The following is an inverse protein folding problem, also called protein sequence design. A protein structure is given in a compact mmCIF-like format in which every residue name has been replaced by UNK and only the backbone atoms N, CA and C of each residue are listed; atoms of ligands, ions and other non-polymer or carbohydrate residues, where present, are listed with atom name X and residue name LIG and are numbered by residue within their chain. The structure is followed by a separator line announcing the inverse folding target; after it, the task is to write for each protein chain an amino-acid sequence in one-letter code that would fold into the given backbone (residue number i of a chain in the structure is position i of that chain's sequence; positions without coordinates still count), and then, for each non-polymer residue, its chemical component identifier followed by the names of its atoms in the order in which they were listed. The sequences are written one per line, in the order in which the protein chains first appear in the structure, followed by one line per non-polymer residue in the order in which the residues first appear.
data_IF_116992790309
#
_entry.id   IF_116992790309
#
_cell.length_a   1.000
_cell.length_b   1.000
_cell.length_c   1.000
_cell.angle_alpha   90.00
_cell.angle_beta   90.00
_cell.angle_gamma   90.00
#
_symmetry.space_group_name_H-M   'P 1'
#
loop_
_entity.id
_entity.type
_entity.pdbx_description
1 polymer ?
#
# COMPACT_ATOMS: atom_id res chain seq x y z
N UNK A 1 -24.00 14.92 8.65
CA UNK A 1 -23.10 13.78 9.10
C UNK A 1 -21.42 14.19 8.77
N UNK A 2 -20.67 15.20 9.97
CA UNK A 2 -20.03 15.61 9.48
C UNK A 2 -18.53 14.31 9.32
N UNK A 3 -17.95 14.26 7.97
CA UNK A 3 -17.04 13.25 8.21
C UNK A 3 -15.92 14.07 9.18
N UNK A 4 -15.35 13.02 10.28
CA UNK A 4 -13.91 13.34 10.76
C UNK A 4 -13.05 12.95 9.75
N UNK A 5 -12.27 14.20 9.60
CA UNK A 5 -11.06 13.35 8.59
C UNK A 5 -10.47 12.33 9.44
N UNK A 6 -9.98 11.38 8.95
CA UNK A 6 -8.84 10.38 9.72
C UNK A 6 -7.97 11.03 9.96
N UNK A 7 -7.33 10.57 11.19
CA UNK A 7 -6.13 11.34 11.52
C UNK A 7 -5.36 10.59 10.55
N UNK A 8 -4.60 10.64 9.56
CA UNK A 8 -3.57 9.59 9.08
C UNK A 8 -1.93 9.66 10.09
N UNK A 9 -1.60 8.48 10.46
CA UNK A 9 0.00 8.03 10.50
C UNK A 9 0.59 8.33 9.50
N UNK A 10 1.49 9.05 9.59
CA UNK A 10 2.85 9.59 8.65
C UNK A 10 3.95 8.08 8.79
N UNK A 11 3.82 7.76 7.65
CA UNK A 11 5.34 6.53 7.67
C UNK A 11 6.24 7.37 6.62
N UNK A 12 7.73 7.59 7.79
CA UNK A 12 8.89 8.39 7.34
C UNK A 12 9.85 7.03 6.64
N UNK A 13 9.39 6.05 6.91
CA UNK A 13 10.90 5.02 6.74
C UNK A 13 11.97 4.72 7.29
N UNK A 14 12.42 6.23 8.24
CA UNK A 14 13.80 5.88 8.94
C UNK A 14 13.56 4.81 9.81
N UNK A 15 14.74 4.67 10.29
CA UNK A 15 15.24 3.09 11.24
C UNK A 15 14.60 3.27 12.44
N UNK A 16 13.71 2.30 12.45
CA UNK A 16 12.80 2.42 13.81
C UNK A 16 11.30 2.59 13.72
N UNK A 17 10.92 2.96 12.65
CA UNK A 17 9.38 3.42 12.16
C UNK A 17 8.85 2.23 12.13
N UNK A 18 8.05 2.09 13.42
CA UNK A 18 7.54 0.59 13.60
C UNK A 18 6.02 1.07 13.65
N UNK A 19 5.47 0.96 12.73
CA UNK A 19 3.39 1.14 12.89
C UNK A 19 3.01 0.55 13.76
N UNK A 20 2.12 1.75 14.77
CA UNK A 20 1.60 1.38 15.97
C UNK A 20 0.37 0.18 15.60
N UNK A 21 -0.53 -0.37 16.01
CA UNK A 21 -0.88 -1.81 16.13
C UNK A 21 -2.52 -1.58 15.07
N UNK A 22 -2.80 -0.25 16.38
CA UNK A 22 -4.00 0.64 15.81
C UNK A 22 -4.62 1.35 14.87
N UNK A 23 -3.43 1.81 14.41
CA UNK A 23 -3.48 3.00 12.80
C UNK A 23 -4.41 1.70 11.76
N UNK A 24 -4.86 2.65 11.19
CA UNK A 24 -5.79 2.62 10.19
C UNK A 24 -5.70 3.09 9.20
N UNK A 25 -5.61 4.59 8.91
CA UNK A 25 -5.09 5.29 7.73
C UNK A 25 -3.54 5.72 7.96
N UNK A 26 -2.70 5.51 7.12
CA UNK A 26 -1.35 5.47 6.53
C UNK A 26 -0.97 6.34 5.23
N UNK A 27 0.00 7.55 5.61
CA UNK A 27 0.35 8.29 4.39
C UNK A 27 1.68 8.33 4.60
N UNK A 28 2.41 8.10 3.22
CA UNK A 28 3.27 8.01 3.02
C UNK A 28 4.23 9.14 2.87
N UNK A 29 5.26 9.53 3.58
CA UNK A 29 5.87 10.49 3.56
C UNK A 29 6.61 10.98 2.20
N UNK A 30 6.39 12.30 1.82
CA UNK A 30 7.19 12.71 -0.09
C UNK A 30 8.81 12.35 0.42
N UNK A 31 9.15 12.28 1.67
CA UNK A 31 10.58 12.27 1.79
C UNK A 31 11.07 10.40 0.91
N UNK A 32 9.82 10.17 1.36
CA UNK A 32 10.19 8.15 0.37
C UNK A 32 10.34 8.06 -1.17
N UNK A 33 11.35 7.13 -1.57
CA UNK A 33 11.51 6.72 -2.72
C UNK A 33 11.26 4.97 -2.76
N UNK A 34 10.99 4.47 -1.92
CA UNK A 34 11.11 3.29 -1.74
C UNK A 34 10.69 2.86 -0.96
N UNK A 35 9.26 2.26 -0.34
CA UNK A 35 8.66 1.93 0.55
C UNK A 35 9.61 0.04 0.99
N UNK A 36 10.23 0.10 2.11
CA UNK A 36 10.57 -1.17 2.89
C UNK A 36 10.25 -1.79 2.68
N UNK A 37 10.81 -3.54 2.70
CA UNK A 37 10.37 -5.18 2.71
C UNK A 37 9.33 -5.24 4.00
N UNK A 38 8.39 -5.51 3.95
CA UNK A 38 7.88 -6.20 5.27
C UNK A 38 7.32 -4.76 6.06
N UNK A 39 7.45 -3.53 5.16
CA UNK A 39 7.58 -2.36 6.27
C UNK A 39 5.84 -2.53 6.76
N UNK A 40 4.62 -2.82 6.40
CA UNK A 40 3.31 -3.16 6.59
C UNK A 40 2.77 -4.96 6.84
N UNK A 41 3.68 -5.34 7.45
CA UNK A 41 3.18 -6.71 6.98
C UNK A 41 2.82 -7.24 8.31
N UNK A 42 1.49 -7.97 7.74
CA UNK A 42 -0.12 -8.37 8.56
C UNK A 42 -0.43 -7.44 9.65
N UNK A 43 -0.21 -6.07 8.86
CA UNK A 43 -0.96 -4.97 9.62
C UNK A 43 -2.39 -4.76 9.51
N UNK A 44 -3.07 -5.98 10.32
CA UNK A 44 -4.42 -6.00 9.89
C UNK A 44 -5.78 -5.36 10.09
N UNK A 45 -5.08 -3.73 10.82
CA UNK A 45 -6.26 -2.57 10.92
C UNK A 45 -6.30 -1.48 10.01
N UNK A 46 -5.05 -1.86 9.20
CA UNK A 46 -4.94 -0.16 8.04
C UNK A 46 -5.75 -0.73 7.20
N UNK A 47 -6.84 0.49 7.12
CA UNK A 47 -8.16 0.50 6.25
C UNK A 47 -7.65 1.29 4.40
N UNK A 48 -7.02 2.43 5.03
CA UNK A 48 -5.98 3.22 3.49
C UNK A 48 -4.66 3.44 3.65
N UNK A 49 -4.19 3.44 2.40
CA UNK A 49 -3.01 3.53 2.24
C UNK A 49 -2.75 5.17 1.02
N UNK A 50 -2.29 5.88 1.61
CA UNK A 50 -1.91 7.14 0.70
C UNK A 50 -0.59 7.18 0.18
N UNK A 51 -0.25 7.43 -0.51
CA UNK A 51 1.36 7.60 -1.00
C UNK A 51 1.41 9.14 -1.74
N UNK A 52 2.87 9.37 -1.58
CA UNK A 52 3.28 10.47 -1.88
C UNK A 52 3.48 10.51 -3.35
N UNK A 53 3.31 11.06 -4.09
CA UNK A 53 4.03 11.20 -5.75
C UNK A 53 5.29 10.65 -5.97
N UNK A 54 6.34 11.03 -4.57
CA UNK A 54 7.62 10.51 -4.73
C UNK A 54 8.00 9.37 -4.54
N UNK A 55 6.92 8.35 -4.54
CA UNK A 55 7.86 7.02 -4.28
C UNK A 55 7.39 6.47 -5.60
N UNK A 56 8.81 5.71 -5.80
CA UNK A 56 8.75 4.57 -7.25
C UNK A 56 8.55 3.37 -7.06
N UNK A 57 9.06 2.91 -5.59
CA UNK A 57 9.00 1.53 -5.38
C UNK A 57 8.26 0.95 -4.16
N UNK A 58 7.71 -0.35 -4.28
CA UNK A 58 6.91 -1.11 -3.30
C UNK A 58 7.86 -2.57 -3.03
N UNK A 59 8.89 -2.89 -2.37
CA UNK A 59 9.43 -4.12 -2.14
C UNK A 59 8.85 -5.03 -1.33
N UNK A 60 9.07 -6.56 -1.68
CA UNK A 60 8.86 -7.42 -1.21
C UNK A 60 8.09 -7.58 0.33
N UNK A 61 6.55 -7.90 0.25
CA UNK A 61 5.46 -8.28 1.14
C UNK A 61 5.44 -6.95 1.70
N UNK A 62 5.82 -5.81 1.53
CA UNK A 62 5.30 -4.65 2.01
C UNK A 62 3.29 -4.54 2.59
N UNK A 63 3.15 -4.91 1.94
CA UNK A 63 1.80 -5.14 2.53
C UNK A 63 0.51 -6.26 2.74
N UNK A 64 1.67 -7.38 2.97
CA UNK A 64 1.19 -8.42 2.89
C UNK A 64 0.69 -8.82 4.24
N UNK A 65 -0.63 -9.27 4.38
CA UNK A 65 -1.92 -9.74 5.05
C UNK A 65 -2.60 -8.66 5.51
N UNK A 66 -2.56 -7.12 5.40
CA UNK A 66 -3.34 -6.39 5.80
C UNK A 66 -4.83 -6.26 5.65
N UNK A 67 -5.07 -7.83 5.67
CA UNK A 67 -6.87 -7.99 5.65
C UNK A 67 -7.74 -7.03 5.62
N UNK A 68 -7.16 -5.68 6.44
CA UNK A 68 -8.49 -4.57 6.32
C UNK A 68 -8.69 -3.41 5.27
N UNK A 69 -7.28 -3.86 4.61
CA UNK A 69 -6.62 -2.62 3.69
C UNK A 69 -7.87 -2.81 2.35
N UNK A 70 -8.61 -1.43 2.49
CA UNK A 70 -9.30 -1.41 1.30
C UNK A 70 -9.38 -0.94 0.49
N UNK A 71 -8.14 0.12 0.25
CA UNK A 71 -8.11 0.83 -0.17
C UNK A 71 -6.47 1.45 -0.40
N UNK A 72 -5.64 1.95 -1.77
CA UNK A 72 -4.65 2.11 -2.05
C UNK A 72 -4.40 3.18 -2.75
N UNK A 73 -3.88 4.23 -2.75
CA UNK A 73 -3.59 5.23 -3.78
C UNK A 73 -2.07 5.56 -3.84
N UNK A 74 -1.47 4.64 -5.09
CA UNK A 74 -0.30 4.92 -5.10
C UNK A 74 0.45 5.74 -6.85
N UNK A 75 -0.15 7.18 -6.63
CA UNK A 75 0.12 7.79 -8.32
C UNK A 75 1.78 7.40 -9.00
N UNK A 76 2.43 7.76 -8.40
CA UNK A 76 4.47 7.71 -8.43
C UNK A 76 4.44 6.20 -8.65
N UNK A 77 3.98 5.34 -8.21
CA UNK A 77 5.01 3.96 -8.17
C UNK A 77 5.00 3.39 -9.70
N UNK A 78 6.06 2.92 -10.01
CA UNK A 78 6.41 2.23 -11.34
C UNK A 78 6.86 0.70 -11.04
N UNK A 79 7.39 0.37 -9.62
CA UNK A 79 7.22 -1.16 -9.03
C UNK A 79 6.59 -1.72 -8.39
N UNK A 80 6.12 -2.49 -8.45
CA UNK A 80 5.58 -3.46 -6.94
C UNK A 80 6.53 -5.14 -7.17
N UNK A 81 7.35 -5.16 -6.31
CA UNK A 81 8.15 -6.34 -5.88
C UNK A 81 7.10 -7.65 -5.57
N UNK A 82 7.40 -9.02 -5.73
CA UNK A 82 6.42 -10.29 -5.54
C UNK A 82 5.62 -9.81 -4.05
N UNK A 83 4.32 -10.43 -4.19
CA UNK A 83 3.36 -10.41 -3.13
C UNK A 83 3.32 -9.55 -2.29
N UNK A 84 3.40 -7.70 -2.75
CA UNK A 84 3.29 -6.94 -2.16
C UNK A 84 2.00 -6.92 -1.78
N UNK A 85 1.09 -6.83 -2.24
CA UNK A 85 -0.68 -6.58 -1.64
C UNK A 85 -1.44 -8.12 -1.15
N UNK A 86 -0.33 -9.44 -1.26
CA UNK A 86 -0.40 -10.46 -1.42
C UNK A 86 -1.70 -10.53 0.15
N UNK A 87 -2.93 -11.00 -0.05
CA UNK A 87 -3.43 -11.70 1.37
C UNK A 87 -4.50 -10.15 1.75
N UNK A 88 -4.49 -8.81 1.20
CA UNK A 88 -5.31 -8.03 1.37
C UNK A 88 -6.63 -8.43 1.18
N UNK A 89 -7.50 -9.37 1.84
CA UNK A 89 -8.46 -9.50 1.51
C UNK A 89 -9.74 -8.67 1.39
N UNK A 90 -9.52 -7.45 1.48
CA UNK A 90 -11.23 -6.01 1.50
C UNK A 90 -10.31 -5.42 0.43
N UNK A 91 -8.96 -5.73 -0.40
CA UNK A 91 -8.68 -4.77 -0.84
C UNK A 91 -9.77 -4.57 -2.37
N UNK A 92 -10.13 -3.39 -2.30
CA UNK A 92 -11.86 -3.06 -3.42
C UNK A 92 -10.86 -1.92 -4.55
N UNK A 93 -10.19 -0.91 -3.78
CA UNK A 93 -9.95 0.26 -4.36
C UNK A 93 -8.41 0.24 -4.47
N UNK A 94 -7.95 0.48 -5.86
CA UNK A 94 -6.52 0.89 -5.86
C UNK A 94 -6.24 1.61 -7.46
N UNK A 95 -5.56 2.95 -6.56
CA UNK A 95 -5.14 3.84 -7.80
C UNK A 95 -3.98 4.45 -7.67
N UNK A 96 -3.66 3.41 -9.26
CA UNK A 96 -1.87 3.37 -9.71
C UNK A 96 -1.91 4.40 -10.69
N UNK A 97 -0.64 4.83 -10.71
CA UNK A 97 -0.15 5.45 -12.16
C UNK A 97 0.43 3.81 -13.16
N UNK A 98 0.87 4.29 -14.41
CA UNK A 98 1.71 3.24 -15.30
C UNK A 98 2.37 2.29 -14.60
N UNK A 99 2.01 1.21 -14.08
CA UNK A 99 3.02 0.22 -13.66
C UNK A 99 4.14 -0.55 -14.59
N UNK A 100 4.89 -0.61 -14.36
CA UNK A 100 6.00 -0.71 -15.27
C UNK A 100 6.41 -2.08 -15.13
N UNK A 101 6.76 -2.73 -13.83
CA UNK A 101 7.14 -4.27 -13.12
C UNK A 101 6.38 -4.88 -12.27
N UNK A 102 5.36 -5.82 -12.16
CA UNK A 102 4.69 -6.28 -11.13
C UNK A 102 5.18 -7.78 -11.33
N UNK A 103 5.57 -7.34 -10.16
CA UNK A 103 5.84 -8.82 -9.41
C UNK A 103 5.15 -9.62 -9.07
N UNK A 104 5.87 -11.37 -9.45
CA UNK A 104 4.14 -12.62 -9.23
C UNK A 104 3.90 -12.51 -7.59
N UNK A 105 2.48 -12.33 -7.85
CA UNK A 105 1.11 -13.01 -7.01
C UNK A 105 1.45 -11.13 -5.78
N UNK A 106 1.76 -10.08 -6.83
CA UNK A 106 1.56 -8.92 -6.04
C UNK A 106 0.44 -8.69 -5.65
N UNK A 107 -0.82 -9.19 -6.09
CA UNK A 107 -2.15 -9.08 -5.75
C UNK A 107 -2.87 -10.08 -5.50
N UNK A 108 -1.85 -11.14 -5.44
CA UNK A 108 -2.78 -12.69 -4.99
C UNK A 108 -3.27 -12.71 -3.82
N UNK A 109 -4.41 -13.76 -3.79
CA UNK A 109 -5.69 -13.68 -2.92
C UNK A 109 -6.48 -11.96 -2.42
N UNK A 110 -6.11 -11.22 -3.01
CA UNK A 110 -6.82 -10.07 -2.75
C UNK A 110 -8.58 -10.37 -3.36
N UNK A 111 -9.08 -10.80 -2.60
CA UNK A 111 -10.82 -11.45 -3.01
C UNK A 111 -11.44 -10.34 -3.80
N UNK A 112 -11.42 -9.32 -2.79
CA UNK A 112 -12.40 -7.69 -3.31
C UNK A 112 -11.99 -7.37 -4.73
N UNK A 113 -10.44 -7.84 -4.78
CA UNK A 113 -10.51 -6.55 -6.05
C UNK A 113 -10.93 -6.40 -7.46
N UNK A 114 -11.34 -5.44 -7.71
CA UNK A 114 -12.49 -5.93 -9.39
C UNK A 114 -11.90 -5.41 -10.44
N UNK A 115 -10.61 -4.30 -10.15
CA UNK A 115 -10.39 -3.21 -11.54
C UNK A 115 -8.69 -3.01 -11.00
N UNK A 116 -7.78 -3.13 -11.74
CA UNK A 116 -6.46 -2.19 -11.40
C UNK A 116 -5.60 -2.19 -12.92
N UNK A 117 -5.45 -1.09 -12.89
CA UNK A 117 -4.84 0.09 -14.13
C UNK A 117 -3.73 -1.30 -14.44
N UNK A 118 -3.00 -1.81 -15.21
CA UNK A 118 -2.40 -2.94 -15.52
C UNK A 118 -1.33 -2.05 -16.62
N UNK A 119 -0.35 -2.11 -16.94
CA UNK A 119 0.56 -1.26 -18.41
C UNK A 119 -0.28 -1.96 -19.52
N UNK A 120 -0.37 -1.28 -20.67
CA UNK A 120 -0.75 -1.56 -22.18
C UNK A 120 0.64 -2.19 -22.26
N UNK A 121 0.76 -3.50 -22.61
CA UNK A 121 2.04 -4.53 -22.92
C UNK A 121 2.57 -3.39 -24.49
#
# INVERSE_FOLDING_TARGET
FTMMAAEYYVFTGRDGDVVPRDVTHVRIDKSLKVIPRRAFYCRRNIEEVVFDVSVETVEEYAFLGCRSLRRVIMPGVKAVSGNVLYECEALADVECGELEIIGIGAFGNSKSLRSINLPSA
#
